data_IF_602125367576
#
_entry.id   IF_602125367576
#
_cell.length_a   1.000
_cell.length_b   1.000
_cell.length_c   1.000
_cell.angle_alpha   90.00
_cell.angle_beta   90.00
_cell.angle_gamma   90.00
#
_symmetry.space_group_name_H-M   'P 1'
#
loop_
_entity.id
_entity.type
_entity.pdbx_description
1 polymer ?
#
# COMPACT_ATOMS: atom_id res chain seq x y z
N UNK A 1 -0.32 -6.14 -10.26
CA UNK A 1 -1.06 -6.81 -9.35
C UNK A 1 0.82 -6.62 -8.36
N UNK A 2 0.44 -6.38 -7.21
CA UNK A 2 1.56 -7.04 -6.16
C UNK A 2 1.33 -7.81 -5.23
N UNK A 3 2.24 -9.18 -5.35
CA UNK A 3 1.39 -10.58 -4.87
C UNK A 3 2.27 -10.44 -3.54
N UNK A 4 1.96 -11.50 -2.80
CA UNK A 4 2.14 -11.82 -1.35
C UNK A 4 3.22 -13.52 -1.60
N UNK A 5 4.20 -13.41 0.06
CA UNK A 5 4.75 -14.06 -0.13
C UNK A 5 4.08 -15.71 0.90
N UNK A 6 2.70 -15.80 0.97
CA UNK A 6 1.80 -16.37 1.83
C UNK A 6 2.06 -17.73 1.25
N UNK A 7 2.81 -18.55 0.34
CA UNK A 7 2.76 -19.38 0.10
C UNK A 7 4.63 -20.31 0.86
N UNK A 8 5.16 -19.19 0.45
CA UNK A 8 6.69 -19.39 1.34
C UNK A 8 6.65 -19.10 2.77
N UNK A 9 5.39 -18.75 3.42
CA UNK A 9 5.18 -18.56 5.00
C UNK A 9 4.14 -19.11 5.34
N UNK A 10 3.64 -20.79 4.25
CA UNK A 10 2.85 -21.26 4.60
C UNK A 10 1.71 -21.59 4.95
N UNK A 11 1.51 -20.24 4.29
CA UNK A 11 -0.17 -20.10 4.35
C UNK A 11 -0.45 -20.38 3.35
N UNK A 12 -2.18 -20.72 3.64
CA UNK A 12 -2.61 -21.28 2.51
C UNK A 12 -3.10 -20.72 1.65
N UNK A 13 -2.42 -20.53 -0.18
CA UNK A 13 -2.89 -19.40 -0.99
C UNK A 13 -3.99 -20.22 -2.55
N UNK A 14 -4.96 -20.30 -2.49
CA UNK A 14 -5.45 -20.85 -4.43
C UNK A 14 -4.91 -19.77 -4.92
N UNK A 15 -3.28 -20.04 -5.47
CA UNK A 15 -2.66 -19.37 -6.53
C UNK A 15 -3.55 -18.92 -8.12
N UNK A 16 -3.75 -20.51 -8.38
CA UNK A 16 -4.68 -20.49 -9.72
C UNK A 16 -6.04 -19.28 -9.66
N UNK A 17 -6.65 -19.83 -8.48
CA UNK A 17 -7.83 -18.77 -8.28
C UNK A 17 -7.49 -17.10 -8.35
N UNK A 18 -6.29 -16.91 -7.43
CA UNK A 18 -6.12 -15.30 -7.28
C UNK A 18 -5.37 -14.62 -9.11
N UNK A 19 -4.59 -15.79 -9.57
CA UNK A 19 -4.38 -15.03 -10.96
C UNK A 19 -5.58 -15.06 -11.74
N UNK A 20 -6.20 -16.08 -12.06
CA UNK A 20 -7.38 -15.87 -12.59
C UNK A 20 -8.68 -14.71 -12.02
N UNK A 21 -8.88 -14.33 -11.15
CA UNK A 21 -9.90 -13.17 -10.80
C UNK A 21 -9.06 -11.86 -11.01
N UNK A 22 -7.47 -12.04 -10.80
CA UNK A 22 -6.47 -10.74 -11.30
C UNK A 22 -6.87 -10.61 -12.71
N UNK A 23 -7.11 -11.67 -13.92
CA UNK A 23 -7.69 -11.14 -15.00
C UNK A 23 -8.48 -10.80 -15.51
N UNK A 24 -9.98 -11.44 -14.77
CA UNK A 24 -11.40 -11.04 -14.89
C UNK A 24 -11.16 -9.32 -14.29
N UNK A 25 -10.51 -9.28 -13.25
CA UNK A 25 -10.25 -7.43 -12.94
C UNK A 25 -9.87 -6.75 -13.81
N UNK A 26 -8.95 -6.95 -14.59
CA UNK A 26 -8.18 -6.25 -15.79
C UNK A 26 -8.98 -6.38 -16.62
N UNK A 27 -9.82 -6.83 -17.12
CA UNK A 27 -10.92 -7.10 -18.06
C UNK A 27 -10.50 -6.86 -19.63
N UNK A 28 -9.22 -7.29 -19.87
CA UNK A 28 -8.30 -7.11 -20.87
C UNK A 28 -7.65 -6.03 -20.90
N UNK A 29 -7.14 -5.36 -20.09
CA UNK A 29 -6.12 -4.84 -19.85
C UNK A 29 -4.44 -5.29 -19.44
N UNK A 30 -3.28 -4.71 -19.88
CA UNK A 30 -2.24 -5.49 -19.83
C UNK A 30 -1.91 -5.32 -18.37
N UNK A 31 -1.73 -6.80 -17.40
CA UNK A 31 -1.60 -6.90 -16.28
C UNK A 31 0.18 -6.92 -15.98
N UNK A 32 0.53 -5.82 -14.67
CA UNK A 32 1.72 -6.37 -14.24
C UNK A 32 1.76 -7.10 -13.26
N UNK A 33 2.62 -8.24 -13.01
CA UNK A 33 2.95 -8.75 -11.35
C UNK A 33 4.40 -8.38 -10.88
N UNK A 34 3.93 -7.27 -10.09
CA UNK A 34 5.33 -7.54 -9.24
C UNK A 34 5.28 -8.79 -8.39
N UNK A 35 6.40 -9.35 -8.13
CA UNK A 35 6.62 -10.64 -7.26
C UNK A 35 6.82 -10.19 -5.90
N UNK A 36 6.49 -10.62 -4.69
CA UNK A 36 7.32 -10.44 -3.42
C UNK A 36 8.89 -10.81 -3.58
N UNK A 37 9.47 -9.98 -2.57
CA UNK A 37 10.71 -10.60 -2.57
C UNK A 37 10.93 -11.77 -2.17
N UNK A 38 10.54 -12.97 -1.49
CA UNK A 38 10.34 -13.88 -0.79
C UNK A 38 10.05 -14.82 -1.87
N UNK A 39 9.27 -14.61 -3.28
CA UNK A 39 8.68 -15.66 -3.43
C UNK A 39 9.33 -16.07 -4.48
N UNK A 40 9.53 -17.70 -4.70
CA UNK A 40 9.89 -18.63 -5.56
C UNK A 40 9.80 -17.95 -7.21
N UNK A 41 10.83 -17.01 -7.39
CA UNK A 41 10.51 -16.59 -9.07
C UNK A 41 10.07 -17.33 -10.42
N UNK A 42 10.99 -18.54 -10.42
CA UNK A 42 10.83 -19.23 -11.31
C UNK A 42 9.30 -20.22 -11.52
N UNK A 43 8.57 -20.64 -10.24
CA UNK A 43 7.61 -21.34 -9.68
C UNK A 43 6.46 -20.03 -10.33
N UNK A 44 6.32 -19.05 -9.72
CA UNK A 44 5.68 -17.87 -9.66
C UNK A 44 5.03 -17.51 -11.13
N UNK A 45 6.50 -17.43 -11.45
CA UNK A 45 6.39 -17.17 -13.53
C UNK A 45 5.87 -18.14 -14.20
N UNK A 46 6.06 -19.03 -13.97
CA UNK A 46 5.48 -20.45 -14.42
C UNK A 46 4.25 -20.31 -14.42
N UNK A 47 3.43 -19.97 -13.04
CA UNK A 47 2.32 -20.41 -12.80
C UNK A 47 1.32 -18.79 -13.76
N UNK A 48 1.74 -17.79 -13.72
CA UNK A 48 0.94 -16.28 -13.84
C UNK A 48 1.59 -16.70 -15.82
N UNK A 49 2.44 -17.87 -15.90
CA UNK A 49 2.57 -17.26 -17.34
C UNK A 49 1.25 -18.57 -17.68
N UNK A 50 1.45 -19.57 -17.37
CA UNK A 50 0.08 -20.67 -16.90
C UNK A 50 -1.36 -20.38 -17.41
N UNK A 51 -1.79 -19.38 -16.56
CA UNK A 51 -3.12 -19.01 -16.09
C UNK A 51 -3.52 -17.24 -16.78
N UNK A 52 -2.34 -16.71 -16.78
CA UNK A 52 -2.53 -14.96 -17.29
C UNK A 52 -1.40 -15.05 -18.41
N UNK A 53 -1.42 -15.59 -19.11
CA UNK A 53 -0.83 -15.34 -20.40
C UNK A 53 -0.73 -14.17 -21.12
N UNK A 54 0.55 -13.73 -21.07
CA UNK A 54 1.31 -12.57 -22.08
C UNK A 54 1.15 -11.38 -20.47
N UNK A 55 1.27 -11.46 -19.61
CA UNK A 55 1.40 -10.66 -18.41
C UNK A 55 2.93 -10.50 -18.01
N UNK A 56 3.27 -9.06 -17.81
CA UNK A 56 4.46 -8.78 -17.54
C UNK A 56 4.68 -9.05 -15.65
N UNK A 57 6.07 -9.82 -15.52
CA UNK A 57 6.42 -10.43 -14.31
C UNK A 57 7.54 -9.46 -13.67
N UNK A 58 7.33 -9.18 -13.09
CA UNK A 58 8.88 -7.75 -12.51
C UNK A 58 9.01 -9.00 -10.90
N UNK A 59 10.84 -8.95 -10.28
CA UNK A 59 10.77 -9.52 -8.95
C UNK A 59 11.62 -8.54 -8.57
N UNK A 60 11.87 -7.15 -9.35
CA UNK A 60 13.02 -6.07 -8.81
C UNK A 60 12.22 -5.01 -9.46
N UNK A 61 12.44 -3.74 -9.15
CA UNK A 61 11.95 -2.55 -9.42
C UNK A 61 10.90 -1.68 -8.65
N UNK A 62 10.75 -0.38 -8.54
CA UNK A 62 9.81 0.38 -8.11
C UNK A 62 8.83 0.15 -7.83
N UNK A 63 8.24 -0.43 -6.50
CA UNK A 63 6.74 -0.79 -6.48
C UNK A 63 5.61 0.43 -6.88
N UNK A 64 6.08 1.62 -5.94
CA UNK A 64 5.46 2.90 -5.64
C UNK A 64 4.90 3.55 -7.13
N UNK A 65 6.49 3.44 -7.88
CA UNK A 65 6.10 3.98 -9.26
C UNK A 65 5.40 3.36 -10.31
N UNK A 66 5.74 1.88 -9.91
CA UNK A 66 4.66 0.72 -11.05
C UNK A 66 3.19 1.80 -10.50
N UNK A 67 2.61 1.62 -8.92
CA UNK A 67 1.29 1.72 -8.59
C UNK A 67 1.03 3.10 -9.50
N UNK A 68 1.79 4.52 -9.31
CA UNK A 68 1.21 5.84 -9.43
C UNK A 68 1.21 5.62 -11.47
N UNK A 69 1.62 4.70 -11.88
CA UNK A 69 0.82 4.43 -13.52
C UNK A 69 -0.20 3.75 -13.91
N UNK A 70 -0.47 2.63 -12.62
CA UNK A 70 -1.26 1.89 -13.02
C UNK A 70 -2.85 2.34 -12.90
N UNK A 71 -3.83 2.11 -13.69
CA UNK A 71 -5.16 2.14 -13.35
C UNK A 71 -5.83 1.55 -12.56
N UNK A 72 -6.00 0.39 -11.88
CA UNK A 72 -5.55 -0.52 -10.79
C UNK A 72 -4.67 -1.62 -9.91
N UNK A 73 -5.08 -1.16 -8.96
CA UNK A 73 -4.20 -1.92 -7.70
C UNK A 73 -4.80 -3.02 -7.30
N UNK A 74 -4.09 -4.45 -7.92
CA UNK A 74 -4.24 -5.77 -6.86
C UNK A 74 -3.31 -5.98 -6.31
N UNK A 75 -3.59 -6.09 -4.67
CA UNK A 75 -2.78 -6.97 -4.03
C UNK A 75 -3.63 -7.97 -3.11
N UNK A 76 -2.71 -8.72 -2.03
CA UNK A 76 -3.54 -9.83 -1.01
C UNK A 76 -3.07 -9.13 0.21
N UNK A 77 -2.33 -9.15 1.09
CA UNK A 77 -1.55 -8.30 2.16
C UNK A 77 -0.36 -7.61 2.06
N UNK A 78 -0.93 -6.40 1.54
CA UNK A 78 0.16 -5.42 1.55
C UNK A 78 0.55 -4.36 2.19
N UNK A 79 1.33 -3.16 2.33
CA UNK A 79 1.43 -1.94 2.49
C UNK A 79 0.85 -0.92 1.28
N UNK A 80 1.31 -1.73 0.31
CA UNK A 80 0.92 -1.03 -0.93
C UNK A 80 -0.80 -0.62 -1.52
N UNK A 81 -1.30 -1.75 -0.74
CA UNK A 81 -3.00 -0.97 -0.48
C UNK A 81 -3.08 1.04 -0.03
N UNK A 82 -2.29 0.73 1.07
CA UNK A 82 -2.36 2.59 1.27
C UNK A 82 -1.97 3.24 0.00
N UNK A 83 -0.56 3.12 -0.24
CA UNK A 83 -0.29 4.00 -1.87
C UNK A 83 -1.22 3.79 -2.95
N UNK A 84 -2.02 2.87 -3.15
CA UNK A 84 -2.96 2.91 -4.25
C UNK A 84 -3.90 3.61 -3.75
N UNK A 85 -4.89 3.76 -2.11
CA UNK A 85 -5.53 4.34 -1.72
C UNK A 85 -5.25 5.95 -1.93
N UNK A 86 -4.13 5.80 -1.42
CA UNK A 86 -3.63 7.48 -1.27
C UNK A 86 -3.69 8.50 -2.62
N UNK A 87 -2.93 7.63 -3.54
CA UNK A 87 -3.23 8.21 -5.39
C UNK A 87 -4.23 7.86 -5.45
N UNK A 88 -5.58 7.95 -5.02
CA UNK A 88 -6.68 7.45 -5.62
C UNK A 88 -7.23 6.79 -6.58
N UNK A 89 -5.82 5.15 -6.31
CA UNK A 89 -6.69 4.42 -7.15
C UNK A 89 -7.90 3.15 -7.01
N UNK A 90 -8.05 2.75 -7.95
CA UNK A 90 -8.95 1.45 -7.71
C UNK A 90 -7.90 0.37 -7.07
N UNK A 91 -8.49 -0.16 -5.79
CA UNK A 91 -7.27 -1.30 -4.74
C UNK A 91 -8.56 -2.23 -4.85
N UNK A 92 -8.03 -3.41 -5.44
CA UNK A 92 -8.33 -4.71 -4.70
C UNK A 92 -7.42 -5.26 -3.80
N UNK A 93 -7.92 -5.64 -2.23
CA UNK A 93 -7.18 -6.28 -1.52
C UNK A 93 -7.86 -7.33 -0.47
N UNK A 94 -7.30 -8.12 -0.03
CA UNK A 94 -7.73 -8.76 0.79
C UNK A 94 -7.77 -8.51 2.28
N UNK A 95 -7.48 -6.99 2.45
CA UNK A 95 -7.60 -6.02 3.74
C UNK A 95 -9.20 -5.72 3.58
N UNK A 96 -9.80 -5.41 4.72
CA UNK A 96 -11.24 -4.41 4.64
C UNK A 96 -10.51 -3.02 3.81
N UNK A 97 -11.27 -2.69 3.14
CA UNK A 97 -10.91 -1.48 2.43
C UNK A 97 -11.16 -0.52 3.28
N UNK A 98 -12.46 -0.02 3.94
CA UNK A 98 -12.91 0.43 4.23
C UNK A 98 -12.33 1.24 5.82
N UNK A 99 -11.54 -0.16 6.31
CA UNK A 99 -11.03 -0.28 7.49
C UNK A 99 -9.53 0.71 7.21
N UNK A 100 -9.20 -0.21 6.08
CA UNK A 100 -7.91 0.53 5.16
C UNK A 100 -7.79 2.43 5.17
N UNK A 101 -8.94 2.92 4.57
CA UNK A 101 -9.31 3.99 4.63
C UNK A 101 -9.14 4.74 5.84
N UNK A 102 -10.10 4.26 7.35
CA UNK A 102 -9.94 5.17 8.08
C UNK A 102 -8.40 5.40 8.84
N UNK A 103 -7.52 4.57 8.62
CA UNK A 103 -6.05 4.48 8.80
C UNK A 103 -5.31 5.31 7.58
N UNK A 104 -6.09 5.90 6.80
CA UNK A 104 -5.08 6.31 5.84
C UNK A 104 -4.64 7.94 6.60
N UNK A 105 -3.03 8.16 6.52
CA UNK A 105 -2.56 8.78 7.07
C UNK A 105 -3.23 10.41 6.82
N UNK A 106 -3.85 11.51 7.75
CA UNK A 106 -4.05 12.49 7.76
C UNK A 106 -3.34 13.61 6.58
N UNK A 107 -4.18 13.62 5.30
CA UNK A 107 -3.13 14.68 4.53
C UNK A 107 -3.62 16.07 5.25
N UNK A 108 -2.53 16.66 5.43
CA UNK A 108 -2.81 18.11 6.05
C UNK A 108 -1.97 19.34 5.02
N UNK A 109 -2.18 18.60 3.50
CA UNK A 109 -1.05 19.76 2.19
C UNK A 109 0.14 19.69 3.04
N UNK A 110 0.96 18.99 3.11
CA UNK A 110 2.35 18.96 3.35
C UNK A 110 2.80 19.67 4.94
N UNK A 111 1.59 20.15 5.51
CA UNK A 111 2.39 21.08 6.64
C UNK A 111 2.80 20.63 7.83
N UNK A 112 2.91 18.91 8.09
CA UNK A 112 2.84 18.45 9.13
C UNK A 112 4.45 18.72 9.64
N UNK A 113 5.65 19.04 8.76
CA UNK A 113 7.35 18.88 8.97
C UNK A 113 7.26 20.50 9.87
N UNK A 114 6.08 21.61 9.29
CA UNK A 114 5.97 22.84 9.43
C UNK A 114 5.47 22.79 11.71
N UNK A 115 4.69 22.10 11.38
CA UNK A 115 3.76 22.64 12.69
C UNK A 115 4.74 21.14 13.70
N UNK A 116 5.53 20.40 13.59
CA UNK A 116 6.30 19.21 14.34
C UNK A 116 7.12 19.79 14.55
N UNK A 117 7.78 21.27 14.14
CA UNK A 117 9.13 22.08 14.72
C UNK A 117 8.52 23.12 15.32
N UNK A 118 7.33 23.56 14.75
CA UNK A 118 6.78 25.18 15.95
C UNK A 118 6.53 24.37 16.98
N UNK A 119 6.07 23.48 17.73
CA UNK A 119 5.70 22.55 18.48
C UNK A 119 6.99 22.40 19.60
N UNK A 120 8.16 21.90 18.81
CA UNK A 120 9.34 21.44 18.90
C UNK A 120 10.14 22.72 19.51
N UNK A 121 9.66 24.05 18.71
CA UNK A 121 10.89 24.65 19.57
C UNK A 121 9.94 25.74 20.33
N UNK A 122 8.87 25.66 20.49
CA UNK A 122 7.95 26.17 21.91
C UNK A 122 8.32 24.98 22.90
N UNK A 123 8.92 23.81 23.12
CA UNK A 123 8.70 23.01 24.09
C UNK A 123 10.58 23.45 24.42
N UNK A 124 11.29 23.72 23.42
CA UNK A 124 12.69 24.06 24.03
C UNK A 124 12.70 25.50 24.33
N UNK A 125 11.47 26.59 23.80
CA UNK A 125 11.76 27.70 24.96
C UNK A 125 10.95 27.66 26.36
N UNK A 126 9.95 26.58 26.25
CA UNK A 126 9.22 26.52 27.81
C UNK A 126 9.16 25.29 27.81
N UNK A 127 10.24 24.02 28.78
CA UNK A 127 9.74 23.22 28.69
C UNK A 127 9.15 22.43 29.25
N UNK A 128 8.44 23.17 30.49
CA UNK A 128 7.13 22.92 31.40
C UNK A 128 5.70 23.35 30.75
N UNK A 129 6.04 23.65 30.08
CA UNK A 129 4.33 23.77 29.18
C UNK A 129 3.07 22.23 29.28
N UNK A 130 2.30 22.79 29.94
CA UNK A 130 1.34 21.27 29.99
C UNK A 130 0.86 21.00 28.82
N UNK A 131 0.79 19.78 28.81
CA UNK A 131 0.48 19.16 27.37
C UNK A 131 -1.36 20.19 26.88
N UNK A 132 -2.05 20.10 28.21
CA UNK A 132 -3.40 20.96 26.97
C UNK A 132 -2.99 22.48 27.37
N UNK A 133 -2.80 23.15 27.26
CA UNK A 133 -1.89 24.27 26.73
C UNK A 133 -0.97 24.23 25.44
N UNK A 134 -0.53 23.40 25.23
CA UNK A 134 -0.27 22.91 23.82
C UNK A 134 -1.02 22.40 22.60
N UNK A 135 -2.10 21.23 23.19
CA UNK A 135 -3.28 21.03 22.32
C UNK A 135 -4.23 22.47 22.29
N UNK A 136 -4.47 23.42 22.76
CA UNK A 136 -5.19 24.83 23.06
C UNK A 136 -4.63 25.48 21.69
N UNK A 137 -2.95 25.99 22.32
CA UNK A 137 -2.36 26.71 21.34
C UNK A 137 -2.48 26.37 20.00
N UNK A 138 -2.31 25.31 19.91
CA UNK A 138 -1.73 24.47 18.84
C UNK A 138 -2.98 23.49 17.60
N UNK A 139 -4.20 23.34 18.16
CA UNK A 139 -5.08 23.02 17.93
C UNK A 139 -4.83 21.53 17.31
N UNK A 140 -4.33 21.09 18.23
CA UNK A 140 -3.69 19.54 18.22
C UNK A 140 -5.37 18.63 18.23
N UNK A 141 -5.47 17.74 17.54
CA UNK A 141 -6.45 16.96 17.74
C UNK A 141 -6.26 15.49 18.87
N UNK A 142 -6.69 15.36 19.64
CA UNK A 142 -6.19 14.37 20.52
C UNK A 142 -7.27 13.12 19.67
N UNK A 143 -7.03 12.17 19.01
CA UNK A 143 -7.28 10.85 18.70
C UNK A 143 -8.08 10.03 19.50
#
# INVERSE_FOLDING_TARGET
VCTSDARETFKYENRKKFIRDCVKIANGKKIIFKLHPNEKIDRATKEIEKYAPGSLVYSTGNTNHMIANCDVLITQYSTTSFVGLILGKEVHSYFDLEELKKLLPLQNNGTSAERIARIGLHLLQSPNTSTDEIIEKYSLRTV
#
